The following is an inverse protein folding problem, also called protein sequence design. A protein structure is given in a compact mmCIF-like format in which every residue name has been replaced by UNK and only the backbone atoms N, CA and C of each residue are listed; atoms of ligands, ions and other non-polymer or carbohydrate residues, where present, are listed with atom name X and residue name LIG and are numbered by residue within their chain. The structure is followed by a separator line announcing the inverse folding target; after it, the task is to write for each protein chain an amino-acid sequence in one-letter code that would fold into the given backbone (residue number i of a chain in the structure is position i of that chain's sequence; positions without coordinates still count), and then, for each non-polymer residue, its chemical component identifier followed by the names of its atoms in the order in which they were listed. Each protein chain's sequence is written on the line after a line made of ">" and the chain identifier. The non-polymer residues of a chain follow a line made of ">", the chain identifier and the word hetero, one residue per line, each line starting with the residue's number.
data_IF_335262000122
#
_entry.id   IF_335262000122
#
_cell.length_a   1.000
_cell.length_b   1.000
_cell.length_c   1.000
_cell.angle_alpha   90.00
_cell.angle_beta   90.00
_cell.angle_gamma   90.00
#
_symmetry.space_group_name_H-M   'P 1'
#
loop_
_entity.id
_entity.type
_entity.pdbx_description
1 polymer ?
#
# COMPACT_ATOMS: atom_id res chain seq x y z
N UNK A 1 8.76 -16.43 6.42
CA UNK A 1 7.88 -16.01 7.07
C UNK A 1 8.57 -14.78 8.03
N UNK A 2 7.70 -13.84 9.34
CA UNK A 2 8.49 -13.01 9.87
C UNK A 2 8.60 -13.30 11.13
N UNK A 3 9.71 -13.77 11.66
CA UNK A 3 9.77 -14.53 13.11
C UNK A 3 10.00 -12.94 14.16
N UNK A 4 9.09 -13.20 14.95
CA UNK A 4 8.98 -12.24 16.12
C UNK A 4 7.66 -11.31 16.31
N UNK A 5 7.82 -10.34 17.25
CA UNK A 5 6.60 -9.89 17.49
C UNK A 5 6.63 -8.66 16.83
N UNK A 6 4.76 -8.06 16.52
CA UNK A 6 4.51 -7.01 15.70
C UNK A 6 5.27 -6.14 15.54
N UNK A 7 6.16 -5.45 16.16
CA UNK A 7 6.88 -4.43 16.04
C UNK A 7 7.91 -4.66 15.41
N UNK A 8 8.51 -6.01 15.79
CA UNK A 8 9.64 -6.30 14.82
C UNK A 8 8.77 -6.88 12.59
N UNK A 9 7.51 -7.60 13.17
CA UNK A 9 6.90 -7.70 11.70
C UNK A 9 6.63 -5.99 10.97
N UNK A 10 6.17 -5.00 11.50
CA UNK A 10 6.18 -3.67 11.04
C UNK A 10 7.49 -3.61 10.32
N UNK A 11 8.24 -3.21 10.88
CA UNK A 11 9.57 -3.09 10.19
C UNK A 11 9.98 -3.61 9.27
N UNK A 12 10.06 -5.12 9.46
CA UNK A 12 10.73 -5.68 8.41
C UNK A 12 9.51 -5.85 6.66
N UNK A 13 8.44 -5.76 7.00
CA UNK A 13 7.64 -5.27 6.10
C UNK A 13 7.58 -4.51 5.50
N UNK A 14 8.10 -2.93 5.68
CA UNK A 14 8.42 -1.93 5.53
C UNK A 14 9.86 -2.07 4.42
N UNK A 15 10.62 -2.57 4.97
CA UNK A 15 11.48 -2.60 4.64
C UNK A 15 11.56 -3.82 3.58
N UNK A 16 10.49 -4.98 3.56
CA UNK A 16 11.06 -5.53 2.03
C UNK A 16 9.66 -5.36 0.93
N UNK A 17 8.88 -4.30 1.28
CA UNK A 17 7.88 -3.29 0.65
C UNK A 17 8.82 -2.35 -0.13
N UNK A 18 9.95 -1.48 0.46
CA UNK A 18 11.07 -0.81 0.37
C UNK A 18 12.03 -1.28 -1.14
N UNK A 19 12.54 -2.42 -0.79
CA UNK A 19 13.14 -3.40 -1.73
C UNK A 19 12.61 -3.89 -2.73
N UNK A 20 11.20 -4.35 -2.46
CA UNK A 20 10.77 -5.00 -3.78
C UNK A 20 10.37 -3.49 -4.85
N UNK A 21 9.63 -2.34 -4.31
CA UNK A 21 9.55 -1.07 -5.22
C UNK A 21 10.83 -0.47 -5.76
N UNK A 22 12.03 -0.53 -5.13
CA UNK A 22 13.29 -0.07 -5.43
C UNK A 22 13.62 -1.32 -6.74
N UNK A 23 13.47 -2.27 -6.50
CA UNK A 23 13.91 -3.24 -7.24
C UNK A 23 13.00 -3.36 -8.53
N UNK A 24 11.63 -2.75 -8.49
CA UNK A 24 10.57 -2.32 -9.61
C UNK A 24 10.59 -1.71 -10.90
N UNK A 25 11.47 -0.07 -9.61
CA UNK A 25 11.60 1.09 -9.86
C UNK A 25 12.63 0.95 -11.28
N UNK A 26 14.03 0.27 -10.84
CA UNK A 26 14.82 -0.08 -11.30
C UNK A 26 15.11 -0.85 -12.63
N UNK A 27 14.25 -2.21 -12.21
CA UNK A 27 13.71 -2.86 -13.77
C UNK A 27 12.84 -1.84 -14.84
N UNK A 28 11.95 -1.07 -14.43
CA UNK A 28 11.02 0.04 -14.55
C UNK A 28 12.03 0.75 -16.12
N UNK A 29 12.61 1.83 -15.26
CA UNK A 29 13.80 2.36 -15.90
C UNK A 29 14.60 2.02 -16.86
N UNK A 30 15.34 0.61 -16.83
CA UNK A 30 16.42 -0.20 -17.85
C UNK A 30 15.13 -0.68 -18.91
N UNK A 31 14.12 -0.96 -18.83
CA UNK A 31 12.53 -1.39 -19.78
C UNK A 31 12.98 0.10 -20.37
N UNK A 32 12.93 0.86 -19.72
CA UNK A 32 12.09 2.13 -20.46
C UNK A 32 13.24 2.37 -21.91
N UNK A 33 14.97 2.70 -20.82
CA UNK A 33 15.94 2.89 -21.87
C UNK A 33 15.98 2.04 -22.97
N UNK A 34 15.77 0.74 -22.91
CA UNK A 34 15.95 0.21 -23.52
C UNK A 34 14.97 0.24 -25.00
N UNK A 35 13.38 0.53 -24.76
CA UNK A 35 12.36 1.09 -25.32
C UNK A 35 13.44 2.24 -26.39
N UNK A 36 13.94 3.04 -25.63
CA UNK A 36 14.45 4.18 -26.59
C UNK A 36 15.57 3.83 -27.46
N UNK A 37 16.18 3.01 -26.81
CA UNK A 37 16.78 2.54 -27.19
C UNK A 37 16.93 1.95 -29.17
N UNK A 38 15.51 1.07 -28.73
CA UNK A 38 15.27 0.10 -30.13
C UNK A 38 14.79 1.31 -30.88
N UNK A 39 14.24 2.47 -30.66
CA UNK A 39 13.34 3.46 -30.80
C UNK A 39 14.45 4.02 -32.02
N UNK A 40 15.29 4.52 -31.30
CA UNK A 40 16.44 4.98 -31.99
C UNK A 40 17.52 4.56 -33.05
N UNK A 41 17.48 2.93 -32.76
CA UNK A 41 18.17 2.54 -33.61
C UNK A 41 17.59 1.71 -35.09
N UNK A 42 16.06 2.01 -34.30
CA UNK A 42 15.08 1.40 -35.89
C UNK A 42 14.98 3.12 -36.41
N UNK A 43 15.25 4.00 -36.06
CA UNK A 43 14.61 5.24 -36.82
C UNK A 43 16.22 5.08 -37.32
N UNK A 44 17.59 4.93 -36.98
CA UNK A 44 18.69 5.42 -37.77
C UNK A 44 18.64 4.20 -38.90
N UNK A 45 18.54 3.05 -38.80
CA UNK A 45 18.51 2.41 -39.86
C UNK A 45 17.58 2.88 -40.70
N UNK A 46 16.75 3.20 -40.48
CA UNK A 46 15.64 4.26 -41.38
C UNK A 46 15.81 5.09 -42.34
N UNK A 47 16.80 5.70 -41.76
CA UNK A 47 17.30 7.00 -42.68
C UNK A 47 18.66 6.96 -42.91
N UNK A 48 19.45 5.74 -42.82
CA UNK A 48 20.80 5.34 -43.64
C UNK A 48 20.83 3.83 -44.20
N UNK A 49 19.72 3.55 -44.14
CA UNK A 49 20.03 2.16 -44.88
C UNK A 49 21.11 1.00 -44.28
N UNK A 50 20.94 0.98 -43.05
CA UNK A 50 21.96 0.35 -42.20
C UNK A 50 21.58 -1.04 -42.12
N UNK A 51 21.81 -2.26 -42.57
CA UNK A 51 21.45 -3.41 -41.79
C UNK A 51 21.87 -3.87 -40.88
N UNK A 52 23.08 -3.06 -39.96
CA UNK A 52 23.65 -3.41 -38.47
C UNK A 52 22.82 -2.66 -37.55
N UNK A 53 21.98 -1.70 -37.73
CA UNK A 53 21.52 -0.97 -36.77
C UNK A 53 20.09 -2.00 -36.62
N UNK A 54 19.58 -2.54 -37.54
CA UNK A 54 18.17 -3.06 -37.71
C UNK A 54 18.70 -4.81 -36.92
N UNK A 55 19.91 -5.60 -36.87
CA UNK A 55 20.54 -6.52 -36.52
C UNK A 55 20.35 -6.29 -34.89
N UNK A 56 20.77 -4.75 -34.32
CA UNK A 56 20.81 -4.59 -33.21
C UNK A 56 19.86 -3.96 -32.38
N UNK A 57 18.87 -3.83 -33.59
CA UNK A 57 17.47 -3.33 -32.55
C UNK A 57 16.21 -4.64 -32.17
N UNK A 58 16.76 -5.74 -33.51
CA UNK A 58 16.06 -7.06 -33.56
C UNK A 58 16.77 -7.72 -32.07
N UNK A 59 17.68 -7.68 -31.78
CA UNK A 59 18.88 -8.05 -30.71
C UNK A 59 17.89 -7.42 -29.57
N UNK A 60 18.02 -6.23 -28.97
CA UNK A 60 17.74 -5.44 -27.98
C UNK A 60 15.76 -6.19 -27.60
N UNK A 61 15.01 -5.99 -28.80
CA UNK A 61 13.90 -6.50 -28.81
C UNK A 61 13.87 -7.58 -28.25
N UNK A 62 14.60 -9.18 -28.24
CA UNK A 62 14.79 -10.51 -27.86
C UNK A 62 15.47 -10.21 -26.51
N UNK A 63 15.88 -9.77 -26.12
CA UNK A 63 16.75 -9.12 -25.00
C UNK A 63 15.23 -8.75 -24.18
N UNK A 64 14.85 -7.48 -24.68
CA UNK A 64 13.02 -7.29 -23.40
C UNK A 64 12.19 -8.15 -23.79
N UNK A 65 12.25 -9.20 -24.43
CA UNK A 65 11.07 -9.94 -24.17
C UNK A 65 11.71 -11.33 -23.70
N UNK A 66 12.83 -11.45 -23.51
CA UNK A 66 13.15 -12.56 -22.41
C UNK A 66 13.38 -11.92 -20.85
N UNK A 67 13.36 -10.52 -20.40
CA UNK A 67 13.09 -9.44 -19.28
C UNK A 67 11.82 -10.43 -18.53
N UNK A 68 12.23 -10.66 -17.60
CA UNK A 68 10.95 -11.48 -16.32
C UNK A 68 10.81 -10.03 -16.05
N UNK A 69 9.49 -9.41 -16.47
CA UNK A 69 8.77 -8.69 -15.75
C UNK A 69 8.60 -8.99 -13.74
N UNK A 70 9.24 -7.93 -13.77
CA UNK A 70 8.45 -7.87 -11.65
C UNK A 70 7.33 -7.46 -11.71
N UNK A 71 6.88 -8.06 -10.76
CA UNK A 71 5.25 -7.47 -10.71
C UNK A 71 5.01 -6.59 -9.80
N UNK A 72 4.26 -5.57 -10.08
CA UNK A 72 4.12 -4.31 -9.18
C UNK A 72 4.20 -4.42 -7.52
N UNK A 73 4.66 -4.11 -6.97
CA UNK A 73 4.53 -4.00 -5.04
C UNK A 73 2.98 -3.60 -5.12
N UNK A 74 2.38 -4.78 -4.14
CA UNK A 74 1.01 -5.10 -3.40
C UNK A 74 0.56 -3.36 -2.93
N UNK A 75 -0.58 -2.47 -3.36
CA UNK A 75 -0.83 -1.19 -3.14
C UNK A 75 -1.34 -1.70 -1.78
N UNK A 76 -1.23 -0.37 -1.30
CA UNK A 76 -1.75 -0.60 1.39
C UNK A 76 -3.17 -0.59 0.84
N UNK A 77 -3.55 -2.37 0.85
CA UNK A 77 -4.68 -2.85 1.59
C UNK A 77 -5.15 -1.72 2.65
N UNK A 78 -6.10 -1.02 2.12
CA UNK A 78 -6.76 0.02 2.70
C UNK A 78 -8.25 -1.15 3.30
N UNK A 79 -7.94 -1.68 4.35
CA UNK A 79 -9.16 -2.51 4.81
C UNK A 79 -10.38 -2.12 5.57
N UNK A 80 -10.44 -0.92 5.27
CA UNK A 80 -11.59 0.37 5.81
C UNK A 80 -12.20 -0.14 4.03
N UNK A 81 -13.54 -0.52 4.43
CA UNK A 81 -14.76 -0.78 3.59
C UNK A 81 -15.00 0.98 4.01
N UNK A 82 -15.67 1.54 2.77
CA UNK A 82 -15.94 2.88 2.80
C UNK A 82 -17.35 2.86 3.63
N UNK A 83 -17.11 3.23 4.83
CA UNK A 83 -17.94 4.09 5.70
C UNK A 83 -18.18 5.00 4.35
N UNK A 84 -19.70 5.35 4.68
CA UNK A 84 -20.24 6.43 4.00
C UNK A 84 -19.38 7.53 4.89
N UNK A 85 -18.61 8.51 4.29
CA UNK A 85 -17.79 9.51 4.73
C UNK A 85 -18.90 10.45 4.85
N UNK A 86 -19.98 10.70 6.23
CA UNK A 86 -20.07 11.57 6.90
C UNK A 86 -18.70 13.27 6.55
N UNK A 87 -19.38 14.10 6.36
CA UNK A 87 -18.96 15.44 6.17
C UNK A 87 -17.58 15.74 7.24
N UNK A 88 -16.76 16.51 7.14
CA UNK A 88 -15.70 16.83 8.36
C UNK A 88 -16.68 16.77 9.66
N UNK A 89 -16.09 16.13 10.50
CA UNK A 89 -16.50 16.45 12.16
C UNK A 89 -16.10 17.24 12.54
N UNK A 90 -16.92 17.94 13.51
CA UNK A 90 -16.17 19.29 14.34
C UNK A 90 -15.04 19.22 15.32
N UNK A 91 -14.28 20.17 15.93
CA UNK A 91 -13.44 19.40 16.89
C UNK A 91 -13.91 18.68 17.95
N UNK A 92 -15.16 18.93 18.50
CA UNK A 92 -15.83 17.88 19.18
C UNK A 92 -16.90 17.00 18.53
N UNK A 93 -16.41 15.42 18.55
CA UNK A 93 -17.38 14.73 18.14
C UNK A 93 -18.16 14.29 18.81
N UNK A 94 -17.94 13.87 19.75
CA UNK A 94 -18.76 13.78 21.27
C UNK A 94 -18.69 14.10 22.15
N UNK A 95 -19.28 14.36 23.38
CA UNK A 95 -19.12 14.45 25.05
C UNK A 95 -20.00 13.36 25.66
N UNK A 96 -19.50 12.63 26.37
CA UNK A 96 -20.08 11.67 27.06
C UNK A 96 -20.32 12.34 28.55
N UNK A 97 -21.33 12.23 29.45
CA UNK A 97 -21.07 13.02 30.86
C UNK A 97 -22.60 12.15 31.57
N UNK A 98 -21.54 11.16 32.73
CA UNK A 98 -22.22 10.35 33.42
C UNK A 98 -23.25 9.39 32.97
N UNK A 99 -22.63 8.37 32.00
CA UNK A 99 -22.80 7.37 31.28
C UNK A 99 -22.83 6.37 32.66
N UNK A 100 -24.10 5.92 31.72
CA UNK A 100 -24.50 4.54 33.27
C UNK A 100 -25.32 3.45 31.72
N UNK A 101 -24.18 2.25 31.64
CA UNK A 101 -24.43 1.33 30.81
C UNK A 101 -24.55 0.08 31.39
N UNK A 102 -25.84 -0.76 31.40
CA UNK A 102 -26.17 -1.70 31.82
C UNK A 102 -26.33 -3.27 30.39
N UNK A 103 -25.91 -4.17 30.83
CA UNK A 103 -26.63 -5.05 29.62
C UNK A 103 -26.58 -6.39 30.33
N UNK A 104 -28.24 -6.56 31.11
CA UNK A 104 -28.81 -7.97 31.33
C UNK A 104 -28.56 -7.49 33.13
N UNK A 105 -27.28 -8.32 33.57
CA UNK A 105 -26.82 -8.37 35.13
C UNK A 105 -24.96 -7.53 35.47
N UNK A 106 -24.79 -7.20 33.80
CA UNK A 106 -23.33 -6.27 34.12
C UNK A 106 -23.37 -4.94 34.02
N UNK A 107 -23.30 -4.29 35.01
CA UNK A 107 -22.34 -2.79 34.58
C UNK A 107 -21.17 -2.93 33.31
N UNK A 108 -21.65 -1.99 32.52
CA UNK A 108 -20.68 -1.94 31.25
C UNK A 108 -20.16 -0.52 31.99
N UNK A 109 -20.42 0.35 31.70
CA UNK A 109 -20.29 1.55 32.21
C UNK A 109 -21.14 2.12 33.59
N UNK A 110 -20.10 3.14 34.99
CA UNK A 110 -21.04 3.23 35.93
C UNK A 110 -20.43 5.13 35.84
N UNK A 111 -20.92 6.19 36.06
CA UNK A 111 -20.69 7.38 36.21
C UNK A 111 -19.81 7.48 35.45
N UNK A 112 -19.30 7.03 33.89
CA UNK A 112 -18.17 7.96 33.40
C UNK A 112 -18.69 8.69 32.06
N UNK A 113 -17.62 10.07 32.48
CA UNK A 113 -17.72 10.87 31.66
C UNK A 113 -16.50 11.30 30.97
N UNK A 114 -16.29 11.23 29.28
CA UNK A 114 -15.41 11.33 28.13
C UNK A 114 -15.44 12.21 27.49
N UNK A 115 -14.42 12.99 26.34
CA UNK A 115 -15.46 13.77 25.17
C UNK A 115 -14.38 12.64 24.02
N UNK A 116 -14.78 12.66 23.22
CA UNK A 116 -13.69 12.24 21.89
C UNK A 116 -14.10 13.33 20.69
N UNK A 117 -12.59 13.79 20.23
CA UNK A 117 -12.02 14.65 19.63
C UNK A 117 -11.82 14.53 18.52
N UNK A 118 -11.96 15.07 17.24
CA UNK A 118 -11.77 14.54 16.03
C UNK A 118 -10.10 14.53 15.84
N UNK A 119 -9.62 13.21 15.62
CA UNK A 119 -8.00 13.04 15.46
C UNK A 119 -8.11 11.41 16.78
N UNK A 120 -9.13 11.57 17.54
CA UNK A 120 -9.01 10.37 18.40
C UNK A 120 -8.88 9.25 18.07
N UNK A 121 -7.95 8.68 18.54
CA UNK A 121 -8.23 6.88 18.32
C UNK A 121 -9.05 6.25 19.69
N UNK A 122 -9.89 5.64 19.39
CA UNK A 122 -10.73 4.73 20.28
C UNK A 122 -10.53 3.84 20.06
N UNK A 123 -10.56 2.49 20.63
CA UNK A 123 -10.43 1.01 20.94
C UNK A 123 -11.00 0.29 21.63
N UNK A 124 -11.67 -0.85 21.15
CA UNK A 124 -12.16 -1.50 22.35
C UNK A 124 -11.54 -2.57 22.50
N UNK A 125 -11.31 -3.10 23.71
CA UNK A 125 -10.19 -4.52 24.33
C UNK A 125 -11.30 -4.63 25.55
N UNK A 126 -11.24 -6.55 25.46
CA UNK A 126 -11.86 -7.41 25.92
C UNK A 126 -11.27 -8.87 25.54
N UNK A 127 -12.20 -9.94 26.16
CA UNK A 127 -11.82 -11.51 25.68
C UNK A 127 -13.05 -11.49 24.20
N UNK A 128 -12.19 -12.53 23.32
CA UNK A 128 -12.97 -13.34 22.73
C UNK A 128 -15.00 -13.19 22.75
N UNK A 129 -15.83 -13.16 22.70
CA UNK A 129 -17.17 -13.16 22.46
C UNK A 129 -17.89 -11.93 23.81
N UNK A 130 -16.96 -11.31 24.08
CA UNK A 130 -17.87 -9.98 24.93
C UNK A 130 -18.23 -8.83 24.11
N UNK A 131 -19.22 -9.53 22.77
CA UNK A 131 -19.71 -8.09 22.23
C UNK A 131 -19.12 -7.07 21.39
N UNK A 132 -17.42 -7.26 21.03
CA UNK A 132 -16.35 -5.76 20.67
C UNK A 132 -17.20 -5.80 19.04
N UNK A 133 -17.76 -6.74 18.76
CA UNK A 133 -17.94 -6.86 17.38
C UNK A 133 -19.54 -5.90 16.25
#
# INVERSE_FOLDING_TARGET
>A
EYPGNYSRFRVLKEARLAELTKNYELQQKEVQRLKVMIRRFRQWAHEGDNESFFKKAKELERRLAKLTLVKPPPPPKNRLQSLSNGGKSGKEVFIIQNLHQQYADQVLFKDSSFAVYRGDHLAIIGDNGAGKS
#
